data_IF_647965718321
#
_entry.id   IF_647965718321
#
_cell.length_a   1.000
_cell.length_b   1.000
_cell.length_c   1.000
_cell.angle_alpha   90.00
_cell.angle_beta   90.00
_cell.angle_gamma   90.00
#
_symmetry.space_group_name_H-M   'P 1'
#
loop_
_entity.id
_entity.type
_entity.pdbx_description
1 polymer ?
#
# COMPACT_ATOMS: atom_id res chain seq x y z
N UNK A 1 28.82 27.30 28.80
CA UNK A 1 29.36 26.44 28.04
C UNK A 1 29.16 25.29 27.74
N UNK A 2 29.01 24.64 26.76
CA UNK A 2 29.77 24.11 25.23
C UNK A 2 29.80 22.47 26.07
N UNK A 3 29.95 21.60 25.46
CA UNK A 3 28.89 21.35 23.72
C UNK A 3 29.21 19.64 24.26
N UNK A 4 27.69 19.36 23.67
CA UNK A 4 27.53 17.96 23.34
C UNK A 4 26.85 17.60 22.19
N UNK A 5 27.79 17.32 21.65
CA UNK A 5 27.67 17.17 19.63
C UNK A 5 27.57 15.99 19.80
N UNK A 6 25.80 16.38 18.84
CA UNK A 6 25.17 15.60 17.91
C UNK A 6 25.86 15.03 16.84
N UNK A 7 26.19 13.86 16.79
CA UNK A 7 26.78 13.23 15.57
C UNK A 7 25.34 13.31 14.38
N UNK A 8 24.64 14.02 13.35
CA UNK A 8 23.85 14.27 12.42
C UNK A 8 24.46 13.22 11.53
N UNK A 9 23.38 11.88 11.30
CA UNK A 9 23.84 11.05 10.26
C UNK A 9 23.91 11.33 8.83
N UNK A 10 24.63 11.23 7.72
CA UNK A 10 24.32 11.64 6.41
C UNK A 10 23.28 11.33 5.50
N UNK A 11 22.49 10.61 6.25
CA UNK A 11 20.94 10.17 5.87
C UNK A 11 19.80 11.10 5.39
N UNK A 12 20.20 12.47 6.55
CA UNK A 12 19.18 13.16 6.30
C UNK A 12 19.68 14.45 5.61
N UNK A 13 20.81 14.10 4.64
CA UNK A 13 20.82 15.30 4.03
C UNK A 13 20.24 15.21 2.51
N UNK A 14 20.60 13.52 2.22
CA UNK A 14 19.69 13.90 0.87
C UNK A 14 18.42 13.38 0.39
N UNK A 15 17.43 13.79 1.27
CA UNK A 15 15.93 13.30 1.10
C UNK A 15 15.29 14.93 1.43
N UNK A 16 16.17 16.01 1.60
CA UNK A 16 15.73 17.62 1.61
C UNK A 16 15.87 17.49 -0.12
N UNK A 17 17.18 17.55 -0.40
CA UNK A 17 17.29 17.41 -2.05
C UNK A 17 16.19 17.13 -2.97
N UNK A 18 15.27 16.43 -3.17
CA UNK A 18 14.30 16.08 -4.11
C UNK A 18 12.80 16.35 -3.84
N UNK A 19 12.85 17.56 -3.26
CA UNK A 19 11.34 17.77 -3.30
C UNK A 19 10.92 19.23 -4.24
N UNK A 20 12.37 20.27 -4.91
CA UNK A 20 12.25 21.42 -5.09
C UNK A 20 12.12 21.51 -6.58
N UNK A 21 12.19 19.97 -6.87
CA UNK A 21 11.52 20.01 -8.67
C UNK A 21 10.37 19.68 -9.14
N UNK A 22 9.39 19.43 -8.47
CA UNK A 22 8.09 19.37 -8.85
C UNK A 22 7.09 20.50 -9.04
N UNK A 23 7.44 21.90 -8.86
CA UNK A 23 6.87 22.86 -8.60
C UNK A 23 6.66 24.00 -9.73
N UNK A 24 7.21 23.99 -11.12
CA UNK A 24 7.58 24.55 -11.95
C UNK A 24 7.12 23.96 -13.46
N UNK A 25 5.73 23.45 -13.87
CA UNK A 25 5.29 23.33 -15.11
C UNK A 25 3.82 23.58 -15.19
N UNK A 26 3.29 24.80 -15.01
CA UNK A 26 2.20 25.24 -15.05
C UNK A 26 2.24 26.57 -15.46
N UNK A 27 2.15 27.08 -16.82
CA UNK A 27 1.53 27.90 -17.78
C UNK A 27 2.26 27.82 -18.91
N UNK A 28 1.08 28.79 -19.91
CA UNK A 28 0.95 28.60 -21.18
C UNK A 28 0.67 27.83 -22.35
N UNK A 29 -0.14 27.72 -22.71
CA UNK A 29 -0.41 28.73 -24.40
C UNK A 29 -1.60 27.87 -24.48
N UNK A 30 -2.74 29.50 -24.75
CA UNK A 30 -3.82 29.61 -25.36
C UNK A 30 -3.22 29.90 -27.22
N UNK A 31 -3.82 29.21 -28.08
CA UNK A 31 -3.79 29.90 -29.54
C UNK A 31 -5.06 29.20 -30.24
N UNK A 32 -6.03 29.26 -30.20
CA UNK A 32 -7.16 29.34 -31.36
C UNK A 32 -6.36 29.30 -33.15
N UNK A 33 -7.15 28.26 -33.65
CA UNK A 33 -6.74 28.38 -35.21
C UNK A 33 -8.16 27.46 -35.60
N UNK A 34 -9.01 28.40 -35.99
CA UNK A 34 -10.69 27.93 -36.79
C UNK A 34 -9.92 27.74 -37.83
N UNK A 35 -10.15 26.55 -38.70
CA UNK A 35 -10.87 26.38 -40.05
C UNK A 35 -11.99 25.09 -40.03
N UNK A 36 -12.60 25.25 -40.49
CA UNK A 36 -13.74 23.99 -40.89
C UNK A 36 -13.29 23.50 -42.20
N UNK A 37 -13.03 21.90 -41.92
CA UNK A 37 -13.20 21.64 -43.29
C UNK A 37 -13.94 20.22 -43.25
N UNK A 38 -14.93 20.37 -44.02
CA UNK A 38 -15.67 19.45 -44.67
C UNK A 38 -15.66 17.94 -44.02
N UNK A 39 -16.68 17.58 -43.97
CA UNK A 39 -16.84 16.10 -44.39
C UNK A 39 -17.17 15.91 -45.40
N UNK A 40 -16.21 14.86 -45.73
CA UNK A 40 -15.96 13.88 -47.41
C UNK A 40 -15.49 12.57 -46.44
N UNK A 41 -16.80 11.54 -46.49
CA UNK A 41 -16.84 10.18 -47.49
C UNK A 41 -15.58 9.19 -47.49
N UNK A 42 -15.46 8.29 -47.02
CA UNK A 42 -15.29 6.94 -47.24
C UNK A 42 -13.63 6.81 -47.48
N UNK A 43 -12.80 6.28 -46.80
CA UNK A 43 -11.87 5.42 -46.97
C UNK A 43 -11.97 3.87 -46.42
N UNK A 44 -12.18 3.18 -47.06
CA UNK A 44 -12.85 1.86 -46.28
C UNK A 44 -11.50 1.40 -45.38
N UNK A 45 -11.88 1.07 -43.99
CA UNK A 45 -11.03 0.88 -43.58
C UNK A 45 -11.02 -0.80 -43.34
N UNK A 46 -10.13 -1.08 -43.85
CA UNK A 46 -9.49 -2.31 -44.09
C UNK A 46 -8.61 -2.67 -43.19
N UNK A 47 -9.87 -3.62 -41.80
CA UNK A 47 -8.85 -3.63 -40.71
C UNK A 47 -8.10 -5.08 -40.66
N UNK A 48 -7.12 -5.04 -41.39
CA UNK A 48 -5.87 -5.13 -40.57
C UNK A 48 -5.56 -6.09 -39.79
N UNK A 49 -5.40 -7.18 -39.49
CA UNK A 49 -5.28 -7.60 -38.42
C UNK A 49 -3.97 -7.25 -38.03
N UNK A 50 -3.57 -6.49 -37.27
CA UNK A 50 -2.36 -6.14 -36.74
C UNK A 50 -1.58 -7.23 -35.51
N UNK A 51 -1.24 -7.98 -36.45
CA UNK A 51 -0.79 -9.28 -35.61
C UNK A 51 0.93 -9.22 -35.50
N UNK A 52 1.46 -7.85 -34.61
CA UNK A 52 2.61 -7.52 -34.68
C UNK A 52 1.94 -6.22 -33.24
N UNK A 53 1.45 -7.11 -31.89
CA UNK A 53 1.93 -6.15 -30.89
C UNK A 53 2.29 -7.45 -29.68
N UNK A 54 3.42 -6.69 -29.21
CA UNK A 54 4.59 -6.94 -29.09
C UNK A 54 3.71 -8.05 -27.67
N UNK A 55 3.92 -9.12 -26.97
CA UNK A 55 3.47 -9.29 -25.80
C UNK A 55 4.01 -8.75 -24.81
N UNK A 56 3.20 -8.06 -23.84
CA UNK A 56 3.16 -7.47 -22.65
C UNK A 56 2.39 -8.11 -21.18
N UNK A 57 3.27 -8.47 -20.85
CA UNK A 57 3.00 -9.36 -19.44
C UNK A 57 2.27 -8.53 -18.52
N UNK A 58 1.29 -8.31 -18.18
CA UNK A 58 0.22 -7.67 -17.55
C UNK A 58 -0.08 -8.95 -16.01
N UNK A 59 0.22 -8.19 -14.53
CA UNK A 59 -0.25 -8.66 -13.40
C UNK A 59 -1.16 -8.51 -13.82
N UNK A 60 -2.33 -9.66 -12.95
CA UNK A 60 -3.76 -9.52 -12.72
C UNK A 60 -3.95 -8.43 -11.71
N UNK A 61 -3.46 -8.63 -10.15
CA UNK A 61 -3.03 -7.68 -9.12
C UNK A 61 -2.05 -7.03 -8.96
N UNK A 62 -2.17 -5.46 -9.19
CA UNK A 62 -0.99 -4.64 -9.13
C UNK A 62 -0.76 -4.80 -7.15
N UNK A 63 0.16 -4.69 -6.68
CA UNK A 63 0.45 -5.14 -5.42
C UNK A 63 0.54 -3.73 -5.19
N UNK A 64 -0.27 -3.03 -4.20
CA UNK A 64 0.11 -1.39 -3.21
C UNK A 64 0.83 -1.90 -2.37
N UNK A 65 2.11 -1.23 -1.92
CA UNK A 65 2.20 -1.40 -0.30
C UNK A 65 1.31 -1.10 0.91
N UNK A 66 0.83 -1.84 2.17
CA UNK A 66 0.48 -1.70 2.85
C UNK A 66 0.41 -0.71 3.96
N UNK A 67 0.76 -0.62 4.98
CA UNK A 67 1.00 0.84 6.17
C UNK A 67 0.55 -0.16 7.27
N UNK A 68 1.31 -1.96 7.65
CA UNK A 68 0.72 -2.68 8.45
C UNK A 68 1.60 -2.42 9.42
N UNK A 69 1.79 -1.87 10.57
CA UNK A 69 2.80 -2.22 12.08
C UNK A 69 2.75 -3.52 11.90
N UNK A 70 3.82 -4.14 12.29
CA UNK A 70 4.36 -5.74 12.28
C UNK A 70 4.78 -5.72 13.63
N UNK A 71 4.68 -6.86 14.55
CA UNK A 71 5.01 -7.00 15.94
C UNK A 71 6.20 -8.40 15.56
N UNK A 72 7.51 -8.49 15.92
CA UNK A 72 8.04 -9.73 15.60
C UNK A 72 7.73 -10.47 16.81
N UNK A 73 7.49 -12.20 16.48
CA UNK A 73 6.86 -13.40 17.39
C UNK A 73 7.64 -14.03 17.90
N UNK A 74 8.88 -14.71 16.72
CA UNK A 74 9.80 -15.06 16.95
C UNK A 74 10.91 -15.22 15.69
N UNK A 75 12.32 -15.37 15.69
CA UNK A 75 13.64 -15.66 15.00
C UNK A 75 13.78 -17.30 14.77
N UNK A 76 13.28 -18.29 15.69
CA UNK A 76 13.41 -19.69 16.03
C UNK A 76 12.95 -20.02 14.52
N UNK A 77 13.83 -21.06 13.94
CA UNK A 77 13.45 -21.60 12.58
C UNK A 77 13.86 -21.27 11.33
N UNK A 78 14.13 -19.64 12.10
CA UNK A 78 14.31 -19.08 10.24
C UNK A 78 16.21 -18.88 10.09
N UNK A 79 16.54 -19.44 9.07
CA UNK A 79 18.23 -18.86 8.61
C UNK A 79 18.39 -18.50 7.16
N UNK A 80 19.37 -18.15 7.12
CA UNK A 80 19.65 -17.53 5.38
C UNK A 80 20.83 -18.86 5.13
N UNK A 81 21.05 -19.69 3.90
CA UNK A 81 21.32 -20.64 3.62
C UNK A 81 21.75 -20.10 1.95
N UNK A 82 23.07 -20.41 1.82
CA UNK A 82 23.31 -20.10 0.26
C UNK A 82 23.49 -21.53 -0.22
N UNK A 83 22.80 -21.13 -1.42
CA UNK A 83 22.63 -22.05 -2.68
C UNK A 83 23.53 -22.32 -3.63
N UNK A 84 23.27 -23.39 -3.92
CA UNK A 84 24.34 -23.90 -5.60
C UNK A 84 24.64 -22.66 -6.55
N UNK A 85 23.84 -22.12 -6.79
CA UNK A 85 24.47 -21.03 -7.58
C UNK A 85 24.90 -19.33 -7.03
N UNK A 86 25.04 -19.25 -5.52
CA UNK A 86 25.25 -18.20 -5.09
C UNK A 86 24.09 -16.94 -4.79
N UNK A 87 22.95 -17.45 -5.13
CA UNK A 87 21.41 -17.23 -4.94
C UNK A 87 20.79 -17.71 -2.72
N UNK A 88 21.35 -16.59 -2.37
CA UNK A 88 20.52 -17.06 -0.76
C UNK A 88 18.91 -17.73 -0.57
N UNK A 89 19.13 -18.55 0.06
CA UNK A 89 17.51 -19.14 0.55
C UNK A 89 17.12 -19.02 1.63
N UNK A 90 15.94 -18.52 2.01
CA UNK A 90 15.58 -18.74 3.28
C UNK A 90 15.43 -19.57 3.70
N UNK A 91 15.73 -20.73 4.86
CA UNK A 91 15.31 -21.37 5.01
C UNK A 91 14.06 -21.70 6.44
N UNK A 92 13.05 -22.24 6.47
CA UNK A 92 12.23 -21.71 7.33
C UNK A 92 11.52 -23.12 8.06
N UNK A 93 11.91 -23.60 9.18
CA UNK A 93 11.78 -25.24 9.84
C UNK A 93 9.78 -25.17 9.81
N UNK A 94 9.15 -26.22 9.68
CA UNK A 94 7.82 -26.11 10.24
C UNK A 94 7.86 -26.00 11.50
N UNK A 95 8.43 -26.30 12.33
CA UNK A 95 8.08 -25.33 14.13
C UNK A 95 7.82 -24.22 14.49
N UNK A 96 8.45 -23.47 13.18
CA UNK A 96 8.49 -21.27 13.13
C UNK A 96 7.15 -21.61 12.61
N UNK A 97 6.72 -21.94 11.59
CA UNK A 97 5.06 -21.85 10.93
C UNK A 97 3.95 -22.37 12.07
N UNK A 98 4.40 -23.50 12.40
CA UNK A 98 3.42 -24.04 13.63
C UNK A 98 3.17 -22.91 14.94
N UNK A 99 3.81 -22.13 15.29
CA UNK A 99 4.17 -21.25 16.13
C UNK A 99 3.38 -19.84 15.66
N UNK A 100 3.94 -19.23 14.74
CA UNK A 100 3.64 -18.11 13.96
C UNK A 100 2.23 -18.29 13.65
N UNK A 101 1.17 -19.56 13.37
CA UNK A 101 -0.18 -20.10 13.10
C UNK A 101 -0.86 -19.90 14.65
N UNK A 102 -0.20 -20.90 15.67
CA UNK A 102 -1.08 -20.79 16.82
C UNK A 102 -0.97 -18.98 17.53
N UNK A 103 0.16 -18.10 17.49
CA UNK A 103 -0.25 -16.81 18.18
C UNK A 103 -1.17 -16.31 17.22
N UNK A 104 -1.33 -16.48 15.71
CA UNK A 104 -2.35 -15.47 15.22
C UNK A 104 -3.52 -15.84 15.32
N UNK A 105 -3.38 -17.10 15.11
CA UNK A 105 -5.12 -17.90 15.53
C UNK A 105 -5.27 -17.25 17.11
N UNK A 106 -4.68 -17.19 18.13
CA UNK A 106 -5.02 -16.80 19.28
C UNK A 106 -5.28 -15.01 19.30
N UNK A 107 -4.29 -14.62 18.19
CA UNK A 107 -4.27 -12.67 18.84
C UNK A 107 -5.68 -12.58 18.05
N UNK A 108 -6.22 -13.03 17.02
CA UNK A 108 -7.18 -12.69 15.80
C UNK A 108 -8.80 -13.33 16.64
N UNK A 109 -8.83 -14.12 17.72
CA UNK A 109 -9.71 -14.52 18.36
C UNK A 109 -9.62 -13.65 19.59
N UNK A 110 -9.03 -12.60 19.86
CA UNK A 110 -9.44 -12.33 20.94
C UNK A 110 -8.96 -10.38 21.03
N UNK A 111 -8.50 -10.12 19.37
CA UNK A 111 -7.89 -8.84 19.34
C UNK A 111 -8.60 -8.00 18.06
N UNK A 112 -9.29 -6.65 17.96
CA UNK A 112 -9.40 -6.60 17.16
C UNK A 112 -8.39 -5.16 16.35
N UNK A 113 -8.84 -4.80 14.92
CA UNK A 113 -8.16 -3.72 14.42
C UNK A 113 -8.31 -2.70 15.14
N UNK A 114 -7.52 -1.65 15.32
CA UNK A 114 -7.88 -0.17 15.61
C UNK A 114 -8.66 0.64 14.57
N UNK A 115 -8.73 0.26 13.25
CA UNK A 115 -9.47 0.99 12.37
C UNK A 115 -10.71 0.12 12.50
N UNK A 116 -11.31 -0.55 12.48
CA UNK A 116 -12.68 -1.35 13.33
C UNK A 116 -13.25 -0.99 14.74
N UNK A 117 -12.32 -0.59 15.44
CA UNK A 117 -12.45 0.31 16.99
C UNK A 117 -13.03 1.18 16.78
N UNK A 118 -12.39 1.96 15.92
CA UNK A 118 -12.57 3.19 15.45
C UNK A 118 -13.91 3.73 15.12
N UNK A 119 -14.11 2.59 14.30
CA UNK A 119 -15.65 2.81 13.19
C UNK A 119 -16.97 2.50 14.40
N UNK A 120 -16.86 1.61 15.19
CA UNK A 120 -17.37 1.31 15.97
C UNK A 120 -17.71 2.44 17.01
N UNK A 121 -16.60 3.17 17.51
CA UNK A 121 -16.09 5.01 18.32
C UNK A 121 -17.25 5.59 17.17
N UNK A 122 -17.05 5.81 16.26
CA UNK A 122 -18.14 6.69 15.31
C UNK A 122 -19.30 6.90 15.60
N UNK A 123 -19.82 5.62 15.35
CA UNK A 123 -21.38 5.41 15.82
C UNK A 123 -22.09 5.84 16.96
N UNK A 124 -20.78 6.03 18.23
CA UNK A 124 -21.23 6.06 19.50
C UNK A 124 -21.34 7.62 19.50
N UNK A 125 -20.24 8.38 18.84
CA UNK A 125 -20.22 10.02 18.45
C UNK A 125 -21.33 10.67 17.46
N UNK A 126 -21.98 9.74 16.80
CA UNK A 126 -23.05 10.30 15.76
C UNK A 126 -24.40 10.99 16.15
N UNK A 127 -24.95 12.19 15.75
CA UNK A 127 -25.75 12.51 16.60
C UNK A 127 -26.69 11.87 15.69
N UNK A 128 -26.95 11.77 14.59
CA UNK A 128 -27.76 10.63 13.60
C UNK A 128 -27.98 9.31 13.90
N UNK A 129 -26.75 8.60 14.46
CA UNK A 129 -27.15 7.29 15.19
C UNK A 129 -28.72 6.69 15.96
N UNK A 130 -28.87 5.80 15.66
CA UNK A 130 -29.94 5.47 16.26
C UNK A 130 -29.78 4.83 17.54
N UNK A 131 -30.88 4.49 18.31
CA UNK A 131 -30.68 4.44 19.94
C UNK A 131 -30.00 3.02 20.11
N UNK A 132 -30.36 1.64 19.11
CA UNK A 132 -30.00 0.81 18.81
C UNK A 132 -28.52 0.44 18.26
N UNK A 133 -28.35 1.42 17.46
CA UNK A 133 -27.03 1.47 17.13
C UNK A 133 -26.23 1.36 17.93
N UNK A 134 -26.22 2.55 18.95
CA UNK A 134 -25.59 3.08 19.91
C UNK A 134 -25.35 1.90 21.00
N UNK A 135 -26.54 1.20 21.24
CA UNK A 135 -26.41 0.31 22.15
C UNK A 135 -25.81 -1.18 21.93
N UNK A 136 -26.25 -1.34 20.56
CA UNK A 136 -25.16 -2.07 19.73
C UNK A 136 -23.55 -2.42 19.71
N UNK A 137 -23.44 -1.15 19.38
CA UNK A 137 -21.80 -0.52 19.25
C UNK A 137 -21.37 -0.91 20.55
N UNK A 138 -21.93 -0.15 21.90
CA UNK A 138 -21.45 -0.14 23.39
C UNK A 138 -21.20 -1.61 23.38
N UNK A 139 -21.80 -2.54 22.94
CA UNK A 139 -22.20 -4.17 24.06
C UNK A 139 -21.00 -4.51 23.14
N UNK A 140 -20.83 -4.53 21.94
CA UNK A 140 -19.64 -4.53 20.94
C UNK A 140 -17.85 -4.46 21.60
N UNK A 141 -18.16 -3.24 22.18
CA UNK A 141 -16.81 -2.49 22.62
C UNK A 141 -16.47 -3.02 24.06
N UNK A 142 -17.54 -3.23 24.54
CA UNK A 142 -17.41 -3.79 25.75
C UNK A 142 -16.90 -5.48 26.15
N UNK A 143 -17.20 -6.19 24.72
CA UNK A 143 -16.76 -7.38 24.70
C UNK A 143 -15.48 -7.44 23.77
N UNK A 144 -15.22 -6.84 23.34
CA UNK A 144 -13.80 -6.75 22.36
C UNK A 144 -12.34 -6.44 23.95
#
# INVERSE_FOLDING_TARGET
>A
NCARAQRESPTAMLAAALSRARKRAMTASVAMASRARVVSSSSAVTRAASSDDDFVYQPLFEQSGKDIPWRLVSTDGVREERGVDGKMFLRVDASALTTLAARAVRDVSHLLRPGHLKQLRLILDDPEASKNDRFVALELLKNA
#
